data_IF_170581251874
#
_entry.id   IF_170581251874
#
_cell.length_a   1.000
_cell.length_b   1.000
_cell.length_c   1.000
_cell.angle_alpha   90.00
_cell.angle_beta   90.00
_cell.angle_gamma   90.00
#
_symmetry.space_group_name_H-M   'P 1'
#
loop_
_entity.id
_entity.type
_entity.pdbx_description
1 polymer ?
#
# COMPACT_ATOMS: atom_id res chain seq x y z
N UNK A 1 24.90 -25.72 0.01
CA UNK A 1 23.37 -25.39 -0.26
C UNK A 1 23.01 -24.19 -0.20
N UNK A 2 22.78 -23.31 -0.64
CA UNK A 2 21.92 -22.03 -0.76
C UNK A 2 20.95 -21.97 -0.40
N UNK A 3 19.91 -21.74 0.42
CA UNK A 3 18.78 -21.43 0.57
C UNK A 3 18.16 -20.23 -0.20
N UNK A 4 19.05 -19.50 -0.60
CA UNK A 4 18.85 -17.86 -0.71
C UNK A 4 18.32 -17.57 -1.99
N UNK A 5 17.59 -18.78 -3.14
CA UNK A 5 17.48 -18.43 -4.60
C UNK A 5 15.95 -18.45 -4.55
N UNK A 6 15.05 -19.51 -3.55
CA UNK A 6 13.71 -18.79 -3.78
C UNK A 6 12.90 -17.79 -3.47
N UNK A 7 13.06 -17.24 -2.02
CA UNK A 7 12.45 -16.58 -1.63
C UNK A 7 12.61 -14.74 -2.28
N UNK A 8 13.83 -14.74 -2.81
CA UNK A 8 14.37 -13.34 -3.55
C UNK A 8 13.92 -13.68 -4.74
N UNK A 9 13.42 -14.64 -5.43
CA UNK A 9 12.63 -14.81 -6.80
C UNK A 9 11.52 -14.48 -6.73
N UNK A 10 11.05 -15.10 -6.17
CA UNK A 10 9.74 -15.00 -5.33
C UNK A 10 9.04 -13.12 -5.46
N UNK A 11 10.32 -12.71 -4.46
CA UNK A 11 10.26 -11.27 -4.23
C UNK A 11 10.01 -10.38 -5.44
N UNK A 12 11.23 -11.35 -6.28
CA UNK A 12 11.29 -10.54 -7.36
C UNK A 12 10.37 -10.27 -8.37
N UNK A 13 9.91 -11.56 -8.60
CA UNK A 13 8.06 -12.02 -9.67
C UNK A 13 7.27 -11.51 -9.34
N UNK A 14 7.38 -10.85 -7.59
CA UNK A 14 5.97 -10.82 -7.08
C UNK A 14 5.98 -9.05 -7.32
N UNK A 15 7.48 -8.23 -7.60
CA UNK A 15 7.71 -6.78 -7.46
C UNK A 15 7.36 -6.68 -9.12
N UNK A 16 8.25 -7.69 -10.06
CA UNK A 16 7.62 -7.48 -11.50
C UNK A 16 6.30 -7.61 -11.93
N UNK A 17 5.46 -8.78 -11.57
CA UNK A 17 4.11 -8.76 -11.32
C UNK A 17 3.33 -7.59 -11.05
N UNK A 18 3.32 -6.62 -9.46
CA UNK A 18 3.36 -5.87 -9.56
C UNK A 18 3.25 -4.37 -10.24
N UNK A 19 5.07 -4.48 -10.55
CA UNK A 19 5.50 -3.22 -11.59
C UNK A 19 4.70 -3.38 -12.73
N UNK A 20 4.34 -4.88 -13.89
CA UNK A 20 3.91 -5.10 -14.66
C UNK A 20 2.06 -4.45 -14.61
N UNK A 21 1.82 -4.60 -13.48
CA UNK A 21 0.73 -4.30 -13.13
C UNK A 21 0.50 -2.20 -12.77
N UNK A 22 1.81 -1.75 -12.84
CA UNK A 22 1.94 -0.62 -12.12
C UNK A 22 2.46 0.23 -13.52
N UNK A 23 2.64 0.19 -14.58
CA UNK A 23 3.17 1.36 -14.73
C UNK A 23 2.53 2.89 -14.86
N UNK A 24 1.67 2.50 -14.04
CA UNK A 24 1.11 4.46 -13.32
C UNK A 24 1.18 4.32 -11.99
N UNK A 25 1.86 3.29 -11.08
CA UNK A 25 1.97 3.33 -9.60
C UNK A 25 3.44 3.79 -9.59
N UNK A 26 3.26 4.34 -7.76
CA UNK A 26 4.38 4.95 -7.24
C UNK A 26 5.26 3.93 -6.51
N UNK A 27 6.31 4.02 -6.61
CA UNK A 27 7.45 3.07 -6.19
C UNK A 27 6.98 3.09 -4.52
N UNK A 28 6.97 4.32 -4.16
CA UNK A 28 6.48 4.43 -2.35
C UNK A 28 5.08 3.17 -2.37
N UNK A 29 4.17 3.58 -2.89
CA UNK A 29 2.86 2.39 -2.90
C UNK A 29 2.99 1.06 -3.31
N UNK A 30 3.85 1.22 -4.09
CA UNK A 30 4.07 -0.32 -4.41
C UNK A 30 5.07 -1.26 -2.60
N UNK A 31 6.23 -0.92 -2.50
CA UNK A 31 6.44 -0.61 -1.59
C UNK A 31 5.84 -1.44 -0.49
N UNK A 32 5.11 0.08 0.36
CA UNK A 32 4.00 -0.46 1.51
C UNK A 32 3.22 -1.74 1.22
N UNK A 33 3.06 -1.98 -0.02
CA UNK A 33 1.84 -3.31 -0.16
C UNK A 33 3.12 -4.23 -0.51
N UNK A 34 3.91 -4.29 -0.37
CA UNK A 34 4.63 -5.13 -0.79
C UNK A 34 4.95 -6.11 0.70
N UNK A 35 4.86 -4.90 1.60
CA UNK A 35 5.06 -5.39 3.86
C UNK A 35 3.84 -5.80 3.70
N UNK A 36 2.50 -5.69 3.39
CA UNK A 36 1.74 -5.75 3.38
C UNK A 36 1.72 -7.27 3.37
N UNK A 37 1.66 -7.50 1.78
CA UNK A 37 1.44 -8.93 1.41
C UNK A 37 2.41 -10.05 1.90
N UNK A 38 3.78 -9.19 2.73
CA UNK A 38 4.49 -10.43 3.17
C UNK A 38 3.89 -10.40 5.21
N UNK A 39 2.93 -9.89 5.05
CA UNK A 39 2.33 -9.64 6.58
C UNK A 39 2.58 -8.78 7.45
N UNK A 40 3.43 -7.84 7.22
CA UNK A 40 4.19 -7.36 8.02
C UNK A 40 3.49 -5.83 7.83
N UNK A 41 2.04 -5.95 8.57
CA UNK A 41 0.94 -5.52 8.28
C UNK A 41 1.75 -3.56 9.52
N UNK A 42 2.17 -4.12 10.54
CA UNK A 42 2.41 -2.89 11.35
C UNK A 42 3.34 -1.56 10.68
N UNK A 43 4.02 -2.49 9.99
CA UNK A 43 4.90 -1.97 9.00
C UNK A 43 4.10 -1.20 8.07
N UNK A 44 3.37 -1.71 7.59
CA UNK A 44 2.77 -1.22 6.31
C UNK A 44 2.31 0.05 6.70
N UNK A 45 1.73 -0.07 7.40
CA UNK A 45 0.44 0.83 8.14
C UNK A 45 1.22 2.01 8.58
N UNK A 46 2.74 1.88 9.55
CA UNK A 46 3.94 2.94 10.15
C UNK A 46 4.18 3.50 8.70
N UNK A 47 4.65 2.89 7.19
CA UNK A 47 4.78 3.56 6.19
C UNK A 47 3.98 4.09 5.58
N UNK A 48 2.21 4.12 5.41
CA UNK A 48 1.83 4.44 4.68
C UNK A 48 1.22 5.61 6.00
N UNK A 49 1.41 5.97 6.60
CA UNK A 49 1.26 6.96 7.89
C UNK A 49 2.17 7.86 7.99
N UNK A 50 3.26 7.47 6.96
CA UNK A 50 4.76 8.08 7.44
C UNK A 50 4.34 9.17 5.44
N UNK A 51 3.92 8.48 4.84
CA UNK A 51 3.41 8.80 2.99
C UNK A 51 2.28 9.65 3.62
N UNK A 52 1.42 9.77 4.51
CA UNK A 52 0.35 10.19 4.20
C UNK A 52 0.76 12.16 4.71
N UNK A 53 2.33 12.06 5.83
CA UNK A 53 1.69 13.10 6.27
C UNK A 53 3.22 13.71 5.18
N UNK A 54 3.81 13.57 4.75
CA UNK A 54 4.89 13.63 2.81
C UNK A 54 4.76 12.78 1.90
N UNK A 55 3.61 13.24 1.17
CA UNK A 55 3.01 12.61 -0.16
C UNK A 55 4.06 12.27 -0.60
N UNK A 56 5.07 13.34 -0.87
CA UNK A 56 6.18 13.14 -2.26
C UNK A 56 5.21 13.22 -3.31
N UNK A 57 3.95 14.08 -3.45
CA UNK A 57 3.53 13.89 -5.00
C UNK A 57 2.53 12.96 -5.42
N UNK A 58 2.67 11.51 -4.21
CA UNK A 58 1.25 10.73 -4.23
C UNK A 58 0.22 11.44 -3.71
N UNK A 59 -1.15 10.81 -4.03
CA UNK A 59 -2.15 10.77 -4.54
C UNK A 59 -3.09 10.92 -2.66
N UNK A 60 -3.64 12.05 -2.04
CA UNK A 60 -3.43 11.29 -0.68
C UNK A 60 -4.71 10.51 -0.52
N UNK A 61 -6.00 9.95 -1.08
CA UNK A 61 -7.20 9.84 -1.60
C UNK A 61 -6.53 8.14 -1.65
N UNK A 62 -5.09 7.78 -2.66
CA UNK A 62 -4.63 6.90 -2.97
C UNK A 62 -3.96 6.15 -0.92
N UNK A 63 -3.04 7.21 -1.17
CA UNK A 63 -2.76 7.02 0.52
C UNK A 63 -3.71 6.31 1.12
N UNK A 64 -4.65 7.00 2.01
CA UNK A 64 -5.89 6.78 3.11
C UNK A 64 -6.41 5.22 2.74
N UNK A 65 -6.62 4.75 0.82
CA UNK A 65 -7.17 3.76 0.32
C UNK A 65 -6.34 2.42 0.77
N UNK A 66 -4.84 2.66 0.40
CA UNK A 66 -3.60 1.49 1.48
C UNK A 66 -3.68 1.30 2.37
N UNK A 67 -3.87 2.51 3.55
CA UNK A 67 -3.96 2.60 5.42
C UNK A 67 -5.06 1.78 5.21
N UNK A 68 -6.63 1.88 4.42
CA UNK A 68 -7.67 1.07 4.97
C UNK A 68 -7.46 -0.27 4.51
N UNK A 69 -6.60 -0.61 3.37
CA UNK A 69 -6.41 -1.88 3.14
C UNK A 69 -5.75 -2.91 4.29
N UNK A 70 -4.71 -2.09 4.85
CA UNK A 70 -3.63 -2.93 5.54
C UNK A 70 -4.82 -2.95 6.97
N UNK A 71 -5.02 -2.46 7.47
CA UNK A 71 -6.40 -2.36 8.44
C UNK A 71 -6.98 -3.28 8.26
N UNK A 72 -7.94 -3.77 6.40
CA UNK A 72 -8.38 -5.13 6.80
C UNK A 72 -7.29 -6.27 6.71
N UNK A 73 -6.61 -6.45 6.42
CA UNK A 73 -5.33 -7.35 6.87
C UNK A 73 -5.30 -7.88 8.29
N UNK A 74 -5.28 -6.62 8.96
CA UNK A 74 -5.45 -6.98 10.34
C UNK A 74 -6.59 -7.25 11.04
N UNK A 75 -7.83 -7.35 10.38
CA UNK A 75 -9.22 -7.35 10.90
C UNK A 75 -9.78 -6.32 11.93
N UNK A 76 -9.18 -4.83 11.39
CA UNK A 76 -9.66 -3.66 11.95
C UNK A 76 -10.49 -2.60 10.97
N UNK A 77 -11.29 -3.76 10.67
CA UNK A 77 -12.82 -3.36 10.11
C UNK A 77 -13.44 -1.91 9.78
N UNK A 78 -13.77 -1.41 11.27
CA UNK A 78 -13.95 -0.40 11.47
C UNK A 78 -12.91 1.23 11.19
N UNK A 79 -12.09 0.88 11.61
CA UNK A 79 -10.87 1.90 11.29
C UNK A 79 -10.61 1.99 9.64
N UNK A 80 -10.46 0.32 9.36
CA UNK A 80 -10.66 0.28 7.38
C UNK A 80 -11.48 1.14 6.85
N UNK A 81 -12.41 1.11 7.40
CA UNK A 81 -13.86 2.19 6.90
C UNK A 81 -13.85 3.41 7.05
N UNK A 82 -13.34 3.91 7.81
CA UNK A 82 -13.23 5.43 8.24
C UNK A 82 -12.26 5.68 7.20
N UNK A 83 -10.67 5.12 7.25
CA UNK A 83 -9.79 5.49 6.00
C UNK A 83 -10.81 5.23 4.22
N UNK A 84 -11.67 4.29 4.32
CA UNK A 84 -12.12 4.33 2.90
C UNK A 84 -12.86 5.59 2.87
N UNK A 85 -13.98 5.88 3.85
CA UNK A 85 -15.04 6.89 3.25
C UNK A 85 -14.10 8.12 3.04
N UNK A 86 -13.02 8.50 3.99
CA UNK A 86 -11.70 9.53 4.01
C UNK A 86 -11.40 9.31 2.53
N UNK A 87 -10.88 8.28 1.91
CA UNK A 87 -10.48 8.41 0.57
C UNK A 87 -11.40 8.30 -0.65
N UNK A 88 -12.46 8.06 -0.62
CA UNK A 88 -13.51 8.42 -1.14
C UNK A 88 -14.44 9.53 -1.45
N UNK A 89 -14.53 9.95 -0.23
CA UNK A 89 -14.48 11.75 0.17
C UNK A 89 -13.52 12.34 -0.75
N UNK A 90 -12.42 12.21 -0.75
CA UNK A 90 -11.35 13.28 -1.57
C UNK A 90 -10.97 13.08 -2.88
N UNK A 91 -11.56 11.63 -3.47
CA UNK A 91 -11.89 11.72 -4.52
C UNK A 91 -12.71 12.35 -4.97
N UNK A 92 -14.30 12.18 -4.47
CA UNK A 92 -15.33 12.85 -5.03
C UNK A 92 -15.07 14.41 -5.14
N UNK A 93 -14.55 14.97 -3.94
CA UNK A 93 -14.18 16.64 -3.90
C UNK A 93 -13.27 17.11 -4.28
N UNK A 94 -12.00 15.98 -5.22
CA UNK A 94 -11.40 16.82 -6.35
C UNK A 94 -11.69 16.36 -7.64
N UNK A 95 -13.01 16.34 -7.76
CA UNK A 95 -13.21 16.40 -9.13
C UNK A 95 -13.42 17.36 -10.01
N UNK A 96 -12.84 18.21 -11.08
CA UNK A 96 -13.14 19.46 -11.22
C UNK A 96 -14.69 19.48 -11.91
#
# INVERSE_FOLDING_TARGET
>A
MKLSNAGEMITKDYIELTLRETEEKSVAIVFGRLMCSLGQYDKSQHYFEQLRKDPNGENLAWIEFNIGRVLCYKGEWKEARDHFDCAYDRMMTNKP
#
